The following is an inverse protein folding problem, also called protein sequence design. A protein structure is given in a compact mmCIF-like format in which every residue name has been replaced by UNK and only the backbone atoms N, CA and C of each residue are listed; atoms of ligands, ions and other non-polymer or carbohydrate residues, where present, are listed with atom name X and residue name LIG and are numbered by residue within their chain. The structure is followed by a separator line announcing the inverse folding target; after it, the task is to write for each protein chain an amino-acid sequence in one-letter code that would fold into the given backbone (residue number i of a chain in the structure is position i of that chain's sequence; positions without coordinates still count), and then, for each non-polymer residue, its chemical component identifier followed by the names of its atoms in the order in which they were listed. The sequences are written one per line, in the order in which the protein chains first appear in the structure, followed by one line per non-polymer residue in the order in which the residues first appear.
data_IF_235959932012
#
_entry.id   IF_235959932012
#
_cell.length_a   1.000
_cell.length_b   1.000
_cell.length_c   1.000
_cell.angle_alpha   90.00
_cell.angle_beta   90.00
_cell.angle_gamma   90.00
#
_symmetry.space_group_name_H-M   'P 1'
#
loop_
_entity.id
_entity.type
_entity.pdbx_description
1 polymer ?
#
# COMPACT_ATOMS: atom_id res chain seq x y z
N UNK A 1 -13.34 -0.96 -18.89
CA UNK A 1 -12.44 -1.22 -17.87
C UNK A 1 -10.98 -0.24 -17.62
N UNK A 2 -10.80 0.19 -16.36
CA UNK A 2 -9.68 0.98 -16.45
C UNK A 2 -8.77 -0.05 -15.35
N UNK A 3 -7.91 0.40 -15.33
CA UNK A 3 -6.62 -0.39 -13.68
C UNK A 3 -6.63 0.67 -12.88
N UNK A 4 -7.14 0.02 -11.75
CA UNK A 4 -7.24 0.76 -10.27
C UNK A 4 -5.78 0.90 -10.24
N UNK A 5 -5.42 1.63 -8.95
CA UNK A 5 -4.10 2.03 -8.20
C UNK A 5 -3.57 0.28 -7.50
N UNK A 6 -4.73 -0.26 -7.13
CA UNK A 6 -4.75 -1.59 -5.97
C UNK A 6 -4.65 -2.31 -6.89
N UNK A 7 -4.69 -2.46 -8.31
CA UNK A 7 -4.16 -3.72 -9.46
C UNK A 7 -2.87 -3.65 -9.52
N UNK A 8 -2.72 -2.29 -9.82
CA UNK A 8 -0.98 -1.98 -9.87
C UNK A 8 -0.08 -2.44 -8.52
N UNK A 9 -0.96 -1.91 -6.98
CA UNK A 9 0.27 -2.60 -6.23
C UNK A 9 0.02 -3.70 -6.22
N UNK A 10 -0.82 -4.71 -6.43
CA UNK A 10 -1.05 -6.09 -6.66
C UNK A 10 -0.03 -6.72 -7.43
N UNK A 11 -0.18 -6.35 -8.67
CA UNK A 11 1.18 -6.96 -9.87
C UNK A 11 2.07 -6.63 -8.83
N UNK A 12 2.53 -5.48 -8.64
CA UNK A 12 3.88 -5.13 -8.13
C UNK A 12 4.53 -6.03 -6.67
N UNK A 13 3.29 -6.29 -6.15
CA UNK A 13 3.53 -7.02 -4.61
C UNK A 13 4.00 -8.22 -5.33
N UNK A 14 3.29 -8.81 -6.22
CA UNK A 14 3.61 -10.30 -7.01
C UNK A 14 5.08 -10.52 -7.80
N UNK A 15 5.18 -9.32 -7.98
CA UNK A 15 6.41 -9.24 -8.84
C UNK A 15 7.73 -9.37 -7.99
N UNK A 16 7.50 -8.69 -6.63
CA UNK A 16 8.51 -8.55 -5.31
C UNK A 16 8.40 -9.78 -4.63
N UNK A 17 7.54 -10.84 -5.11
CA UNK A 17 6.78 -12.39 -4.13
C UNK A 17 6.50 -11.73 -2.91
N UNK A 18 5.90 -10.16 -2.29
CA UNK A 18 5.50 -10.37 -1.55
C UNK A 18 4.06 -10.26 -0.97
N UNK A 19 3.23 -10.78 -0.17
CA UNK A 19 1.93 -10.71 0.35
C UNK A 19 1.44 -8.96 0.56
N UNK A 20 0.30 -8.78 -0.38
CA UNK A 20 -0.45 -7.71 -0.43
C UNK A 20 -1.99 -7.81 0.06
N UNK A 21 -1.98 -7.57 1.47
CA UNK A 21 -3.06 -8.66 2.11
C UNK A 21 -4.00 -7.06 2.24
N UNK A 22 -5.16 -6.80 1.75
CA UNK A 22 -6.07 -5.68 2.75
C UNK A 22 -6.58 -6.46 3.80
N UNK A 23 -6.01 -5.53 4.91
CA UNK A 23 -6.36 -5.33 6.03
C UNK A 23 -7.52 -4.39 6.23
N UNK A 24 -8.65 -4.87 7.21
CA UNK A 24 -9.79 -4.40 6.76
C UNK A 24 -9.71 -3.25 7.95
N UNK A 25 -8.81 -2.80 8.82
CA UNK A 25 -8.08 -1.25 9.42
C UNK A 25 -8.49 -0.43 8.08
N UNK A 26 -9.21 0.79 8.08
CA UNK A 26 -8.94 1.85 7.61
C UNK A 26 -8.62 2.69 8.53
N UNK A 27 -7.74 3.76 8.01
CA UNK A 27 -6.84 4.60 8.57
C UNK A 27 -8.03 5.82 9.84
N UNK A 28 -6.98 6.50 10.53
CA UNK A 28 -8.56 7.66 11.42
C UNK A 28 -9.15 8.13 10.64
N UNK A 29 -8.84 8.54 8.97
CA UNK A 29 -9.79 9.60 8.00
C UNK A 29 -10.36 8.28 7.12
N UNK A 30 -10.75 7.19 7.61
CA UNK A 30 -11.63 6.25 7.17
C UNK A 30 -10.91 5.91 5.61
N UNK A 31 -9.65 5.54 5.43
CA UNK A 31 -9.30 5.20 4.23
C UNK A 31 -8.58 3.71 4.29
N UNK A 32 -8.76 3.12 3.28
CA UNK A 32 -7.99 1.59 3.16
C UNK A 32 -6.83 1.48 3.07
N UNK A 33 -6.55 0.75 4.01
CA UNK A 33 -5.10 0.54 4.83
C UNK A 33 -4.55 -0.58 4.14
N UNK A 34 -4.04 -1.47 3.13
CA UNK A 34 -3.37 -2.79 2.99
C UNK A 34 -2.08 -2.89 3.45
N UNK A 35 -1.79 -4.19 3.72
CA UNK A 35 -0.70 -4.66 4.58
C UNK A 35 0.59 -4.84 3.49
N UNK A 36 1.60 -4.48 3.17
CA UNK A 36 2.42 -4.60 2.25
C UNK A 36 3.85 -5.80 2.88
N UNK A 37 3.96 -7.03 2.50
CA UNK A 37 4.89 -8.03 2.88
C UNK A 37 4.68 -8.16 4.30
N UNK A 38 5.61 -8.94 5.00
CA UNK A 38 5.63 -9.15 6.40
C UNK A 38 5.85 -8.17 7.25
N UNK A 39 7.02 -7.28 6.76
CA UNK A 39 7.70 -6.20 7.98
C UNK A 39 6.56 -5.54 8.68
N UNK A 40 5.32 -5.47 8.39
CA UNK A 40 4.33 -4.33 8.76
C UNK A 40 4.47 -3.28 8.07
N UNK A 41 4.95 -2.95 7.03
CA UNK A 41 4.87 -1.88 6.12
C UNK A 41 3.11 -1.89 5.74
N UNK A 42 2.71 -0.96 5.82
CA UNK A 42 1.22 -0.13 5.72
C UNK A 42 1.38 0.65 4.21
N UNK A 43 0.15 0.08 2.89
CA UNK A 43 0.91 1.20 1.79
C UNK A 43 -1.24 1.90 1.85
N UNK A 44 -0.89 2.82 1.76
CA UNK A 44 -3.15 3.74 1.29
C UNK A 44 -2.65 4.52 -0.32
N UNK A 45 -3.67 4.71 -0.55
CA UNK A 45 -3.98 5.40 -1.71
C UNK A 45 -4.85 6.86 -1.19
N UNK A 46 -4.38 8.05 -1.08
CA UNK A 46 -4.77 9.32 -1.19
C UNK A 46 -4.74 10.20 -2.30
N UNK A 47 -5.68 10.54 -3.07
CA UNK A 47 -5.88 11.43 -3.43
C UNK A 47 -5.08 10.91 -4.98
N UNK A 48 -4.80 9.79 -5.28
CA UNK A 48 -3.90 8.97 -6.28
C UNK A 48 -2.42 8.75 -5.95
N UNK A 49 -2.02 9.35 -5.00
CA UNK A 49 -0.83 9.13 -4.37
C UNK A 49 -0.62 8.12 -3.55
N UNK A 50 0.08 7.21 -3.63
CA UNK A 50 0.79 5.80 -2.84
C UNK A 50 1.22 6.70 -1.90
N UNK A 51 1.09 6.23 -0.71
CA UNK A 51 1.92 6.39 0.81
C UNK A 51 2.19 5.41 1.13
N UNK A 52 3.38 5.04 1.68
CA UNK A 52 3.44 4.18 2.75
C UNK A 52 3.96 4.74 3.90
N UNK A 53 4.02 3.69 4.91
CA UNK A 53 4.42 3.88 6.53
C UNK A 53 4.69 2.61 7.18
N UNK A 54 6.15 2.90 7.42
CA UNK A 54 7.00 1.64 7.78
C UNK A 54 6.09 1.25 9.73
N UNK A 55 6.65 0.29 9.92
CA UNK A 55 6.17 0.08 11.54
C UNK A 55 6.72 1.16 12.47
N UNK A 56 5.55 1.97 13.00
CA UNK A 56 5.89 3.23 13.75
C UNK A 56 6.33 4.32 13.30
N UNK A 57 6.29 4.20 12.27
CA UNK A 57 6.91 5.22 11.47
C UNK A 57 5.24 6.02 11.05
N UNK A 58 6.07 7.25 10.10
CA UNK A 58 4.84 8.39 9.31
C UNK A 58 4.31 8.03 8.38
N UNK A 59 3.14 8.20 7.80
CA UNK A 59 3.02 8.63 6.54
C UNK A 59 3.49 9.19 5.26
N UNK A 60 4.34 8.07 4.56
CA UNK A 60 5.06 9.62 3.63
C UNK A 60 4.51 9.10 1.81
N UNK A 61 4.84 9.71 1.39
CA UNK A 61 4.33 9.78 0.03
C UNK A 61 5.65 8.56 -0.93
N UNK A 62 5.28 7.90 -1.89
CA UNK A 62 5.96 6.68 -2.00
C UNK A 62 5.34 6.55 -3.43
N UNK A 63 6.65 6.62 -4.72
CA UNK A 63 6.25 5.72 -5.70
C UNK A 63 6.28 4.19 -5.61
N UNK A 64 5.29 3.82 -6.39
CA UNK A 64 4.84 1.88 -6.69
C UNK A 64 6.33 1.43 -6.85
N UNK A 65 6.69 2.28 -7.66
CA UNK A 65 8.04 1.24 -7.87
C UNK A 65 9.44 1.48 -6.88
N UNK A 66 9.15 2.41 -6.03
CA UNK A 66 9.82 2.51 -4.73
C UNK A 66 9.48 1.50 -3.29
N UNK A 67 8.65 0.71 -3.64
CA UNK A 67 8.02 -0.69 -3.11
C UNK A 67 8.95 -1.53 -3.69
N UNK A 68 9.17 -1.67 -2.20
CA UNK A 68 10.65 -2.99 -2.15
C UNK A 68 10.16 -3.50 -0.85
#
# INVERSE_FOLDING_TARGET
GGVSLRDVLESRASELGVDFVQREKRDEEGRVVWKWGDKGTLVRVKDGIVMRKDKGGEWRITGIMELA
#
